data_IF_080139947821
#
_entry.id   IF_080139947821
#
_cell.length_a   1.000
_cell.length_b   1.000
_cell.length_c   1.000
_cell.angle_alpha   90.00
_cell.angle_beta   90.00
_cell.angle_gamma   90.00
#
_symmetry.space_group_name_H-M   'P 1'
#
loop_
_entity.id
_entity.type
_entity.pdbx_description
1 polymer ?
#
# COMPACT_ATOMS: atom_id res chain seq x y z
N UNK A 1 -12.24 10.56 -1.82
CA UNK A 1 -10.98 9.53 -2.62
C UNK A 1 -9.73 9.72 -1.71
N UNK A 2 -9.12 8.19 -1.62
CA UNK A 2 -7.92 8.16 -1.27
C UNK A 2 -6.74 9.16 -1.67
N UNK A 3 -6.32 9.95 -0.58
CA UNK A 3 -5.51 11.00 -1.07
C UNK A 3 -3.91 10.40 -1.16
N UNK A 4 -4.08 9.19 -1.08
CA UNK A 4 -2.40 8.52 -1.34
C UNK A 4 -2.82 7.14 -1.71
N UNK A 5 -1.96 7.06 -2.97
CA UNK A 5 -1.42 5.38 -3.61
C UNK A 5 -0.78 4.57 -2.63
N UNK A 6 -0.83 2.87 -3.04
CA UNK A 6 -0.05 1.89 -3.13
C UNK A 6 1.28 2.59 -2.96
N UNK A 7 1.72 3.00 -4.20
CA UNK A 7 3.09 3.43 -3.99
C UNK A 7 3.72 4.14 -3.84
N UNK A 8 2.96 5.25 -2.95
CA UNK A 8 3.62 6.48 -2.31
C UNK A 8 3.69 5.42 -0.81
N UNK A 9 2.64 4.80 -0.43
CA UNK A 9 2.83 3.73 0.88
C UNK A 9 4.09 3.27 0.64
N UNK A 10 4.37 1.98 0.09
CA UNK A 10 5.44 1.78 -0.46
C UNK A 10 6.92 2.71 -0.16
N UNK A 11 6.83 3.26 -1.24
CA UNK A 11 8.30 4.83 -1.34
C UNK A 11 8.20 4.78 0.00
N UNK A 12 7.23 4.94 1.00
CA UNK A 12 7.43 5.36 2.47
C UNK A 12 7.70 4.79 3.37
N UNK A 13 7.89 3.57 3.12
CA UNK A 13 8.23 2.40 3.64
C UNK A 13 9.28 1.95 3.66
N UNK A 14 9.79 2.15 2.39
CA UNK A 14 11.06 1.91 2.30
C UNK A 14 12.30 3.18 2.78
N UNK A 15 11.67 4.32 2.67
CA UNK A 15 12.02 5.48 3.10
C UNK A 15 12.42 5.43 4.91
N UNK A 16 11.98 4.71 5.36
CA UNK A 16 11.77 4.28 7.01
C UNK A 16 12.80 3.10 6.96
N UNK A 17 12.86 2.46 6.06
CA UNK A 17 13.87 1.03 6.60
C UNK A 17 15.47 1.72 5.67
N UNK A 18 15.54 2.30 5.04
CA UNK A 18 16.38 3.22 5.00
C UNK A 18 16.77 4.51 6.19
N UNK A 19 16.37 4.76 7.20
CA UNK A 19 16.62 4.98 8.60
C UNK A 19 15.60 6.29 8.70
N UNK A 20 14.66 6.74 7.61
CA UNK A 20 14.02 7.79 7.63
C UNK A 20 12.92 7.52 9.07
N UNK A 21 12.68 8.84 10.10
CA UNK A 21 11.26 8.47 10.74
C UNK A 21 10.44 8.40 10.19
N UNK A 22 9.42 7.82 10.99
CA UNK A 22 7.83 7.53 10.19
C UNK A 22 7.17 8.66 9.54
N UNK A 23 7.26 10.37 10.66
CA UNK A 23 6.67 11.38 10.30
C UNK A 23 7.20 11.94 9.28
N UNK A 24 8.68 11.95 8.91
CA UNK A 24 9.14 12.45 7.67
C UNK A 24 8.53 11.68 6.57
N UNK A 25 8.66 10.57 6.98
CA UNK A 25 7.78 9.42 5.29
C UNK A 25 6.93 9.88 5.38
N UNK A 26 6.16 10.10 6.20
CA UNK A 26 4.89 10.36 6.15
C UNK A 26 4.18 11.65 5.31
N UNK A 27 4.98 12.52 6.33
CA UNK A 27 4.94 13.91 5.67
C UNK A 27 5.40 14.31 3.87
N UNK A 28 6.33 13.41 3.85
CA UNK A 28 7.41 13.14 2.80
C UNK A 28 6.50 13.17 1.42
N UNK A 29 5.75 11.71 1.51
CA UNK A 29 4.95 11.04 0.71
C UNK A 29 3.64 11.35 0.78
N UNK A 30 3.05 12.38 1.37
CA UNK A 30 1.56 12.57 2.10
C UNK A 30 0.19 11.18 2.61
N UNK A 31 1.56 10.18 2.83
CA UNK A 31 0.73 8.81 3.70
C UNK A 31 0.64 9.03 4.96
N UNK A 32 -0.70 8.73 5.75
CA UNK A 32 -1.15 9.04 7.30
C UNK A 32 0.03 7.87 8.22
N UNK A 33 0.70 8.70 9.40
CA UNK A 33 1.54 8.43 9.80
C UNK A 33 1.12 6.58 10.06
N UNK A 34 -0.25 6.86 10.95
CA UNK A 34 -1.08 5.41 11.32
C UNK A 34 -1.07 4.68 10.21
N UNK A 35 -1.36 4.86 8.88
CA UNK A 35 -1.50 3.57 7.78
C UNK A 35 0.00 3.00 7.75
N UNK A 36 1.44 3.63 7.93
CA UNK A 36 2.72 3.48 7.78
C UNK A 36 2.75 2.53 8.77
N UNK A 37 2.64 3.13 10.14
CA UNK A 37 2.52 2.48 11.41
C UNK A 37 2.03 1.19 11.48
N UNK A 38 0.62 1.30 10.83
CA UNK A 38 0.05 -0.48 10.73
C UNK A 38 0.50 -1.36 9.79
N UNK A 39 1.45 -0.66 8.58
CA UNK A 39 1.85 -1.21 8.03
C UNK A 39 3.05 -2.02 7.99
N UNK A 40 3.91 -1.23 9.42
CA UNK A 40 5.01 -2.14 10.00
C UNK A 40 4.56 -2.89 10.98
N UNK A 41 3.63 -2.61 11.99
CA UNK A 41 2.96 -3.96 12.25
C UNK A 41 2.53 -5.19 11.54
N UNK A 42 2.69 -5.02 10.12
CA UNK A 42 2.12 -6.43 9.38
C UNK A 42 0.83 -6.55 9.04
N UNK A 43 -0.02 -5.24 9.09
CA UNK A 43 -1.25 -4.98 8.77
C UNK A 43 -1.64 -5.37 7.76
N UNK A 44 -2.28 -6.34 6.89
CA UNK A 44 -2.83 -6.68 5.63
C UNK A 44 -3.39 -5.47 4.77
N UNK A 45 -3.37 -5.18 3.76
CA UNK A 45 -4.22 -4.04 2.80
C UNK A 45 -5.40 -4.53 3.09
N UNK A 46 -6.05 -3.76 2.50
CA UNK A 46 -7.76 -3.96 2.34
C UNK A 46 -8.22 -5.06 0.77
N UNK A 47 -6.88 -4.74 -0.58
CA UNK A 47 -7.00 -5.31 -1.89
C UNK A 47 -6.40 -6.75 -1.24
N UNK A 48 -5.92 -7.05 -0.42
CA UNK A 48 -4.92 -7.89 -0.16
C UNK A 48 -6.03 -9.23 0.93
N UNK A 49 -6.41 -8.54 1.88
CA UNK A 49 -7.49 -9.23 2.36
C UNK A 49 -8.63 -9.81 2.07
N UNK A 50 -9.11 -8.84 1.33
CA UNK A 50 -10.66 -9.30 0.75
C UNK A 50 -10.50 -9.38 -1.20
N UNK A 51 -9.25 -10.46 -1.18
CA UNK A 51 -8.46 -10.88 -2.83
C UNK A 51 -9.30 -12.40 -2.55
N UNK A 52 -9.83 -13.28 -1.70
CA UNK A 52 -10.69 -14.20 -1.86
C UNK A 52 -12.42 -14.07 -1.82
N UNK A 53 -12.41 -12.36 -1.75
CA UNK A 53 -14.08 -12.56 -2.32
C UNK A 53 -13.46 -11.33 -3.36
N UNK A 54 -12.72 -11.24 -4.54
CA UNK A 54 -12.85 -10.74 -5.42
C UNK A 54 -13.50 -11.79 -6.36
N UNK A 55 -14.21 -10.86 -7.04
CA UNK A 55 -15.25 -11.99 -8.35
C UNK A 55 -14.13 -12.34 -9.54
N UNK A 56 -13.37 -12.59 -9.54
CA UNK A 56 -12.03 -12.21 -11.29
C UNK A 56 -10.85 -12.50 -10.17
N UNK A 57 -10.30 -13.60 -10.38
CA UNK A 57 -8.75 -13.90 -10.36
C UNK A 57 -7.69 -13.03 -10.58
N UNK A 58 -6.65 -12.68 -9.91
CA UNK A 58 -5.47 -11.78 -10.43
C UNK A 58 -5.67 -12.21 -12.26
N UNK A 59 -5.17 -13.18 -12.39
CA UNK A 59 -4.80 -13.97 -13.28
C UNK A 59 -5.95 -14.01 -14.32
N UNK A 60 -7.10 -13.67 -13.98
CA UNK A 60 -8.20 -13.40 -15.19
C UNK A 60 -8.17 -11.44 -15.31
N UNK A 61 -7.71 -10.80 -14.44
CA UNK A 61 -7.90 -9.46 -14.78
C UNK A 61 -6.91 -9.05 -15.65
N UNK A 62 -5.50 -9.57 -15.60
CA UNK A 62 -4.79 -10.13 -16.43
C UNK A 62 -4.65 -10.02 -17.50
N UNK A 63 -5.44 -11.19 -18.20
CA UNK A 63 -5.92 -11.38 -19.15
C UNK A 63 -6.80 -10.49 -20.29
N UNK A 64 -7.72 -9.59 -19.41
CA UNK A 64 -8.78 -8.26 -19.62
C UNK A 64 -7.45 -7.71 -20.42
N UNK A 65 -6.62 -6.94 -19.84
CA UNK A 65 -5.65 -5.79 -20.03
C UNK A 65 -4.81 -6.27 -21.38
N UNK A 66 -4.70 -7.60 -21.66
CA UNK A 66 -3.87 -7.58 -22.84
C UNK A 66 -4.79 -7.55 -24.37
N UNK A 67 -5.89 -7.25 -23.70
CA UNK A 67 -6.77 -7.22 -25.05
C UNK A 67 -7.33 -6.29 -25.32
#
# INVERSE_FOLDING_TARGET
>A
MSQYTEDEVNQALEAISNGQSIRKAAQQYGVPRTTLQHRLQGTQTRASAFSDLQRLTVSQEAKLAEW
#
